data_IF_806058701337
#
_entry.id   IF_806058701337
#
_cell.length_a   1.000
_cell.length_b   1.000
_cell.length_c   1.000
_cell.angle_alpha   90.00
_cell.angle_beta   90.00
_cell.angle_gamma   90.00
#
_symmetry.space_group_name_H-M   'P 1'
#
loop_
_entity.id
_entity.type
_entity.pdbx_description
1 polymer ?
#
# COMPACT_ATOMS: atom_id res chain seq x y z
N UNK A 1 22.76 40.24 15.61
CA UNK A 1 23.23 40.12 17.26
C UNK A 1 21.38 39.55 17.65
N UNK A 2 21.53 37.90 17.71
CA UNK A 2 20.04 38.05 18.44
C UNK A 2 19.63 38.15 19.66
N UNK A 3 18.62 38.41 20.12
CA UNK A 3 17.89 38.95 20.74
C UNK A 3 18.08 37.57 22.20
N UNK A 4 18.51 37.83 23.56
CA UNK A 4 18.56 36.77 24.16
C UNK A 4 17.29 36.01 24.63
N UNK A 5 15.77 36.22 24.62
CA UNK A 5 14.71 35.75 24.55
C UNK A 5 14.85 35.16 22.78
N UNK A 6 15.19 35.45 21.89
CA UNK A 6 15.53 34.39 20.63
C UNK A 6 16.15 33.22 20.71
N UNK A 7 17.08 33.43 21.40
CA UNK A 7 17.94 32.05 21.95
C UNK A 7 17.47 31.45 22.92
N UNK A 8 16.71 31.94 24.18
CA UNK A 8 16.12 30.67 24.66
C UNK A 8 15.20 30.27 24.01
N UNK A 9 14.10 30.68 22.73
CA UNK A 9 13.37 30.16 22.36
C UNK A 9 13.60 28.91 21.03
N UNK A 10 14.85 29.83 20.67
CA UNK A 10 15.14 28.39 19.78
C UNK A 10 15.93 27.11 20.86
N UNK A 11 16.59 27.16 21.96
CA UNK A 11 16.93 25.95 23.11
C UNK A 11 16.26 25.52 23.31
N UNK A 12 14.67 26.15 23.65
CA UNK A 12 13.47 25.38 23.86
C UNK A 12 12.68 24.40 22.89
N UNK A 13 13.22 25.09 21.60
CA UNK A 13 12.70 24.48 20.56
C UNK A 13 13.37 22.74 20.21
N UNK A 14 14.40 23.12 20.33
CA UNK A 14 15.96 22.44 20.64
C UNK A 14 15.64 20.95 21.11
N UNK A 15 15.37 21.67 22.35
CA UNK A 15 14.69 20.88 23.76
C UNK A 15 13.57 20.01 23.31
N UNK A 16 12.59 20.20 22.79
CA UNK A 16 11.58 19.27 22.16
C UNK A 16 11.38 18.59 21.41
N UNK A 17 12.15 18.90 20.30
CA UNK A 17 12.30 18.25 19.40
C UNK A 17 13.39 17.13 19.52
N UNK A 18 13.87 17.24 20.55
CA UNK A 18 15.46 15.76 20.67
C UNK A 18 14.39 14.82 21.66
N UNK A 19 13.81 15.58 22.75
CA UNK A 19 12.73 14.85 23.41
C UNK A 19 11.42 14.03 23.17
N UNK A 20 10.96 14.74 21.72
CA UNK A 20 9.68 13.92 21.12
C UNK A 20 10.71 13.06 19.92
N UNK A 21 11.73 13.19 19.94
CA UNK A 21 12.51 12.04 18.81
C UNK A 21 12.54 10.87 19.62
N UNK A 22 13.10 11.04 21.02
CA UNK A 22 13.88 10.16 22.05
C UNK A 22 12.69 9.23 22.56
N UNK A 23 11.56 9.78 22.44
CA UNK A 23 10.31 9.53 23.21
C UNK A 23 10.08 8.20 21.98
N UNK A 24 10.14 8.78 20.73
CA UNK A 24 9.76 8.06 19.63
C UNK A 24 10.53 6.96 19.24
N UNK A 25 11.78 7.46 19.49
CA UNK A 25 12.53 5.69 19.42
C UNK A 25 12.34 4.80 20.48
N UNK A 26 12.27 5.61 21.43
CA UNK A 26 11.69 4.74 23.18
C UNK A 26 10.82 3.89 22.80
N UNK A 27 9.58 4.37 22.80
CA UNK A 27 8.31 3.19 22.09
C UNK A 27 8.83 2.48 21.53
N UNK A 28 9.45 2.89 20.14
CA UNK A 28 9.73 1.39 19.21
C UNK A 28 10.12 0.23 19.56
N UNK A 29 11.84 0.76 20.68
CA UNK A 29 12.68 -0.14 21.29
C UNK A 29 11.65 -0.98 21.88
N UNK A 30 10.83 -0.44 23.17
CA UNK A 30 10.11 -0.60 24.25
C UNK A 30 9.04 -1.93 23.66
N UNK A 31 8.47 -1.16 22.58
CA UNK A 31 7.20 -1.95 21.48
C UNK A 31 8.51 -3.54 21.21
N UNK A 32 9.59 -3.80 20.28
CA UNK A 32 10.07 -4.61 20.11
C UNK A 32 11.07 -5.49 21.21
N UNK A 33 10.70 -4.76 22.45
CA UNK A 33 11.66 -5.34 23.37
C UNK A 33 10.39 -6.61 23.95
N UNK A 34 9.02 -5.78 24.26
CA UNK A 34 8.00 -6.50 24.53
C UNK A 34 7.65 -7.93 23.80
N UNK A 35 8.01 -7.01 22.50
CA UNK A 35 7.52 -8.85 21.56
C UNK A 35 8.49 -9.48 21.61
N UNK A 36 10.19 -9.29 21.01
CA UNK A 36 10.87 -10.57 21.90
C UNK A 36 10.81 -10.94 23.20
N UNK A 37 10.54 -10.63 24.36
CA UNK A 37 10.42 -10.93 25.56
C UNK A 37 8.91 -12.04 25.54
N UNK A 38 7.90 -11.30 25.00
CA UNK A 38 6.75 -12.17 25.16
C UNK A 38 7.04 -13.38 23.71
N UNK A 39 7.95 -13.57 22.49
CA UNK A 39 7.95 -14.61 21.63
C UNK A 39 8.66 -15.42 22.58
N UNK A 40 9.54 -15.13 22.94
CA UNK A 40 11.28 -15.94 23.29
C UNK A 40 10.46 -17.00 25.02
N UNK A 41 9.29 -16.04 26.05
CA UNK A 41 9.01 -16.62 26.42
C UNK A 41 8.21 -17.95 26.40
N UNK A 42 7.50 -18.18 25.23
CA UNK A 42 6.32 -18.89 24.65
C UNK A 42 4.99 -18.28 24.71
N UNK A 43 5.32 -16.96 25.34
CA UNK A 43 4.01 -16.78 26.01
C UNK A 43 2.86 -16.25 24.98
N UNK A 44 3.17 -15.71 23.81
CA UNK A 44 2.41 -15.92 22.60
C UNK A 44 2.54 -17.11 21.77
N UNK A 45 1.91 -17.08 20.52
CA UNK A 45 2.31 -18.19 20.28
C UNK A 45 3.35 -17.93 18.89
N UNK A 46 4.20 -18.80 19.07
CA UNK A 46 5.56 -17.82 18.06
C UNK A 46 4.87 -18.68 16.85
N UNK A 47 4.29 -19.70 16.48
CA UNK A 47 4.04 -19.87 14.98
C UNK A 47 3.36 -19.09 14.01
N UNK A 48 2.12 -18.48 14.79
CA UNK A 48 1.37 -17.28 14.30
C UNK A 48 2.12 -16.02 13.94
N UNK A 49 2.77 -15.42 15.08
CA UNK A 49 3.49 -14.20 15.25
C UNK A 49 4.92 -13.98 15.35
N UNK A 50 5.95 -15.29 15.27
CA UNK A 50 7.01 -15.03 15.60
C UNK A 50 7.51 -13.91 16.60
N UNK A 51 8.89 -13.42 16.54
CA UNK A 51 9.61 -12.53 17.40
C UNK A 51 10.64 -11.85 16.51
N UNK A 52 11.49 -10.82 16.85
CA UNK A 52 12.46 -10.08 16.13
C UNK A 52 13.35 -11.07 15.76
N UNK A 53 14.12 -11.62 16.76
CA UNK A 53 15.21 -12.37 16.50
C UNK A 53 15.28 -13.83 15.62
N UNK A 54 14.15 -14.04 16.08
CA UNK A 54 13.63 -15.54 15.23
C UNK A 54 13.74 -15.08 13.63
N UNK A 55 12.96 -14.08 13.30
CA UNK A 55 13.07 -12.99 11.99
C UNK A 55 14.19 -13.06 11.66
N UNK A 56 15.07 -12.05 12.20
CA UNK A 56 16.53 -12.34 11.55
C UNK A 56 17.15 -13.05 11.35
N UNK A 57 17.17 -14.57 12.03
CA UNK A 57 17.75 -15.81 11.82
C UNK A 57 16.98 -16.49 10.21
N UNK A 58 15.93 -16.50 10.64
CA UNK A 58 14.87 -16.43 9.28
C UNK A 58 15.60 -16.30 7.80
N UNK A 59 15.67 -14.91 8.06
CA UNK A 59 16.03 -13.91 7.31
C UNK A 59 17.58 -14.56 6.37
N UNK A 60 18.39 -14.62 7.71
CA UNK A 60 19.57 -14.93 7.22
C UNK A 60 19.80 -16.46 6.48
N UNK A 61 18.96 -17.47 7.06
CA UNK A 61 18.77 -18.83 6.37
C UNK A 61 18.28 -18.85 5.20
N UNK A 62 17.50 -17.91 5.02
CA UNK A 62 16.87 -18.07 3.51
C UNK A 62 18.13 -16.89 2.31
N UNK A 63 18.71 -16.65 2.47
CA UNK A 63 19.88 -15.91 2.23
C UNK A 63 20.77 -17.05 2.03
N UNK A 64 21.36 -17.68 3.00
CA UNK A 64 22.33 -18.76 2.55
C UNK A 64 21.93 -20.14 1.57
N UNK A 65 20.81 -20.10 1.72
CA UNK A 65 19.86 -20.97 0.90
C UNK A 65 19.74 -20.73 -0.65
N UNK A 66 19.92 -19.72 -1.27
CA UNK A 66 19.32 -18.63 -2.25
C UNK A 66 18.15 -19.01 -2.40
N UNK A 67 17.14 -19.16 -1.48
CA UNK A 67 15.57 -19.29 -1.90
C UNK A 67 15.22 -18.01 -1.58
N UNK A 68 15.57 -16.95 -0.87
CA UNK A 68 14.80 -15.72 -0.85
C UNK A 68 15.05 -14.96 -1.73
N UNK A 69 16.37 -14.87 -3.28
CA UNK A 69 16.08 -14.14 -3.94
C UNK A 69 15.13 -14.35 -5.25
N UNK A 70 15.02 -15.66 -4.95
CA UNK A 70 13.71 -16.40 -6.26
C UNK A 70 12.41 -16.11 -5.13
N UNK A 71 12.08 -15.83 -4.15
CA UNK A 71 11.12 -15.50 -3.62
C UNK A 71 10.58 -14.10 -4.09
N UNK A 72 11.57 -13.21 -3.66
CA UNK A 72 11.96 -11.45 -4.06
C UNK A 72 11.60 -11.63 -5.60
N UNK A 73 11.83 -12.60 -6.82
CA UNK A 73 11.79 -12.46 -7.67
C UNK A 73 10.64 -12.42 -8.10
N UNK A 74 9.46 -13.43 -8.00
CA UNK A 74 8.79 -14.19 -8.36
C UNK A 74 7.87 -13.07 -7.77
N UNK A 75 7.69 -12.75 -6.10
CA UNK A 75 6.42 -11.71 -5.89
C UNK A 75 6.83 -10.15 -6.70
N UNK A 76 8.01 -9.46 -6.83
CA UNK A 76 8.18 -8.40 -7.51
C UNK A 76 7.50 -8.64 -9.00
N UNK A 77 7.50 -9.68 -9.65
CA UNK A 77 7.25 -10.10 -10.86
C UNK A 77 5.45 -10.14 -10.63
N UNK A 78 4.81 -11.13 -9.58
CA UNK A 78 3.40 -10.78 -9.85
C UNK A 78 2.79 -9.70 -9.26
N UNK A 79 3.35 -9.17 -8.63
CA UNK A 79 3.21 -7.39 -8.02
C UNK A 79 2.95 -6.50 -9.58
N UNK A 80 4.23 -6.40 -9.85
CA UNK A 80 4.50 -5.80 -11.39
C UNK A 80 3.53 -5.89 -12.41
N UNK A 81 2.99 -7.60 -13.10
CA UNK A 81 2.78 -7.41 -14.06
C UNK A 81 1.06 -7.34 -13.05
N UNK A 82 0.52 -7.73 -12.56
CA UNK A 82 -0.86 -7.43 -11.69
C UNK A 82 -1.18 -5.92 -11.83
N UNK A 83 -0.07 -5.03 -11.12
CA UNK A 83 -0.44 -3.42 -10.96
C UNK A 83 -0.11 -2.93 -12.35
N UNK A 84 0.22 -3.43 -13.43
CA UNK A 84 0.11 -2.91 -15.24
C UNK A 84 -0.57 -3.02 -15.31
N UNK A 85 -1.49 -4.51 -15.69
CA UNK A 85 -2.72 -4.76 -16.29
C UNK A 85 -3.75 -4.36 -15.10
N UNK A 86 -3.63 -4.41 -13.85
CA UNK A 86 -4.91 -3.51 -13.35
C UNK A 86 -5.11 -1.82 -13.91
N UNK A 87 -3.88 -0.99 -13.86
CA UNK A 87 -3.67 0.19 -14.46
C UNK A 87 -4.18 -0.15 -15.60
N UNK A 88 -3.76 0.09 -17.11
CA UNK A 88 -4.42 -0.43 -17.99
C UNK A 88 -5.83 -0.52 -17.75
N UNK A 89 -6.29 -1.67 -17.81
CA UNK A 89 -7.78 -2.60 -17.46
C UNK A 89 -8.32 -1.49 -16.85
N UNK A 90 -7.80 -0.62 -15.51
CA UNK A 90 -8.58 0.63 -14.52
C UNK A 90 -8.70 1.28 -15.63
N UNK A 91 -7.38 2.19 -16.09
CA UNK A 91 -7.49 3.26 -16.62
C UNK A 91 -8.47 3.28 -18.64
N UNK A 92 -8.30 1.92 -18.74
CA UNK A 92 -8.98 1.91 -20.14
C UNK A 92 -10.82 2.08 -19.70
N UNK A 93 -11.13 1.89 -18.77
CA UNK A 93 -12.61 1.55 -18.37
C UNK A 93 -13.02 2.96 -17.63
N UNK A 94 -12.32 3.52 -16.96
CA UNK A 94 -12.44 4.88 -16.29
C UNK A 94 -12.50 6.08 -17.52
N UNK A 95 -11.54 5.63 -18.53
CA UNK A 95 -12.13 6.68 -19.53
C UNK A 95 -13.12 6.46 -20.29
N UNK A 96 -13.73 5.54 -20.41
CA UNK A 96 -15.33 4.72 -20.85
C UNK A 96 -16.44 5.70 -20.03
N UNK A 97 -15.74 5.55 -19.04
CA UNK A 97 -16.87 5.90 -17.96
C UNK A 97 -16.63 7.72 -18.56
N UNK A 98 -15.86 8.22 -18.18
CA UNK A 98 -15.52 9.63 -17.95
C UNK A 98 -15.99 10.25 -19.97
N UNK A 99 -15.96 9.39 -20.54
CA UNK A 99 -16.86 9.77 -21.85
C UNK A 99 -18.30 9.71 -21.98
N UNK A 100 -18.77 8.98 -21.33
CA UNK A 100 -20.38 8.57 -21.18
C UNK A 100 -20.98 8.47 -20.09
N UNK A 101 -21.90 10.10 -19.73
CA UNK A 101 -22.34 10.17 -18.90
C UNK A 101 -23.67 9.24 -18.17
N UNK A 102 -24.05 8.82 -19.33
CA UNK A 102 -25.00 7.64 -19.03
C UNK A 102 -24.69 6.29 -18.39
N UNK A 103 -23.76 6.02 -19.06
CA UNK A 103 -22.76 4.92 -18.40
C UNK A 103 -22.39 4.64 -17.36
N UNK A 104 -21.71 5.68 -16.99
CA UNK A 104 -20.87 6.41 -15.71
C UNK A 104 -22.20 6.17 -14.71
N UNK A 105 -23.23 7.13 -14.87
CA UNK A 105 -24.58 6.71 -13.87
C UNK A 105 -25.24 5.58 -14.02
N UNK A 106 -24.73 4.75 -14.35
CA UNK A 106 -25.21 3.49 -14.14
C UNK A 106 -24.57 2.54 -13.58
N UNK A 107 -22.94 2.59 -13.94
CA UNK A 107 -22.27 1.74 -13.59
C UNK A 107 -21.43 2.06 -11.98
N UNK A 108 -21.23 3.19 -12.00
CA UNK A 108 -20.82 3.56 -10.66
C UNK A 108 -21.29 3.02 -9.87
N UNK A 109 -22.31 2.93 -9.20
CA UNK A 109 -23.01 2.37 -8.17
C UNK A 109 -22.33 0.98 -8.00
N UNK A 110 -22.09 0.26 -9.00
CA UNK A 110 -22.06 -1.21 -9.16
C UNK A 110 -20.34 -1.39 -8.48
N UNK A 111 -19.78 -0.25 -9.59
CA UNK A 111 -18.23 -0.24 -9.42
C UNK A 111 -17.93 0.04 -7.69
N UNK A 112 -18.98 0.78 -7.16
CA UNK A 112 -18.59 1.20 -5.54
C UNK A 112 -18.88 0.24 -4.91
N UNK A 113 -19.66 -0.32 -5.19
CA UNK A 113 -20.30 -1.28 -4.32
C UNK A 113 -18.98 -2.92 -4.36
N UNK A 114 -18.80 -3.17 -5.41
CA UNK A 114 -17.57 -4.21 -5.85
C UNK A 114 -16.27 -3.81 -5.17
N UNK A 115 -16.17 -2.40 -4.94
CA UNK A 115 -14.50 -1.75 -4.89
C UNK A 115 -14.96 -2.10 -3.03
N UNK A 116 -16.38 -1.93 -2.21
CA UNK A 116 -16.55 -2.17 -1.32
C UNK A 116 -16.49 -2.97 -0.56
N UNK A 117 -16.24 -4.35 -1.27
CA UNK A 117 -16.54 -6.23 -1.00
C UNK A 117 -15.05 -6.31 -0.37
N UNK A 118 -15.46 -7.21 1.06
CA UNK A 118 -13.97 -7.79 0.92
C UNK A 118 -12.94 -8.59 0.51
N UNK A 119 -12.63 -8.28 -0.72
CA UNK A 119 -11.82 -8.79 -1.58
C UNK A 119 -11.21 -9.90 -1.47
N UNK A 120 -10.46 -9.88 -0.01
CA UNK A 120 -9.02 -10.62 0.27
C UNK A 120 -9.47 -12.00 0.46
N UNK A 121 -10.84 -11.90 0.73
CA UNK A 121 -12.26 -13.27 1.22
C UNK A 121 -11.46 -13.72 0.18
N UNK A 122 -11.76 -13.77 -0.98
CA UNK A 122 -11.75 -14.56 -2.34
C UNK A 122 -10.91 -15.16 -2.58
N UNK A 123 -9.52 -14.79 -2.10
CA UNK A 123 -8.67 -15.79 -1.91
C UNK A 123 -8.45 -17.29 -2.27
N UNK A 124 -8.96 -17.38 -1.01
CA UNK A 124 -9.66 -19.29 -1.10
C UNK A 124 -10.12 -19.42 -2.36
N UNK A 125 -11.07 -18.95 -2.22
CA UNK A 125 -12.01 -19.43 -3.90
C UNK A 125 -11.56 -19.57 -5.23
N UNK A 126 -10.32 -18.36 -5.14
CA UNK A 126 -9.45 -18.49 -6.58
C UNK A 126 -8.50 -19.37 -6.50
N UNK A 127 -7.85 -20.21 -5.50
CA UNK A 127 -7.10 -21.00 -5.21
C UNK A 127 -7.53 -21.98 -5.60
N UNK A 128 -8.52 -22.45 -5.03
CA UNK A 128 -9.74 -23.75 -5.17
C UNK A 128 -10.35 -24.03 -7.16
N UNK A 129 -10.77 -22.66 -7.32
CA UNK A 129 -10.93 -22.85 -8.82
C UNK A 129 -9.61 -22.86 -10.06
N UNK A 130 -8.62 -21.83 -9.72
CA UNK A 130 -7.44 -22.05 -10.19
C UNK A 130 -6.28 -22.63 -10.13
N UNK A 131 -6.51 -23.44 -8.44
CA UNK A 131 -4.98 -23.77 -8.29
C UNK A 131 -3.91 -22.45 -7.58
N UNK A 132 -2.80 -23.36 -6.55
CA UNK A 132 -1.93 -22.70 -6.15
C UNK A 132 -1.11 -22.19 -7.07
N UNK A 133 -1.24 -21.49 -8.04
CA UNK A 133 -0.33 -20.90 -8.73
C UNK A 133 -0.25 -19.30 -9.48
N UNK A 134 0.82 -18.88 -9.74
CA UNK A 134 1.20 -17.79 -9.88
C UNK A 134 -0.17 -16.91 -11.08
N UNK A 135 -1.09 -17.51 -11.65
CA UNK A 135 -2.06 -17.33 -12.46
C UNK A 135 -3.17 -16.43 -11.38
N UNK A 136 -3.05 -17.77 -10.32
CA UNK A 136 -4.79 -17.06 -9.01
C UNK A 136 -3.76 -16.04 -8.27
N UNK A 137 -2.60 -15.90 -7.79
CA UNK A 137 -2.43 -14.79 -7.37
C UNK A 137 -2.59 -13.57 -8.08
N UNK A 138 -1.89 -13.82 -9.70
CA UNK A 138 -2.35 -12.26 -10.07
C UNK A 138 -3.58 -12.08 -10.18
N UNK A 139 -4.60 -13.04 -10.60
CA UNK A 139 -5.98 -12.61 -10.59
C UNK A 139 -6.42 -11.94 -9.25
N UNK A 140 -5.98 -12.70 -8.13
CA UNK A 140 -6.54 -11.83 -7.01
C UNK A 140 -5.70 -10.55 -6.93
N UNK A 141 -4.80 -10.16 -6.75
CA UNK A 141 -4.03 -8.50 -6.78
C UNK A 141 -4.61 -7.90 -7.80
N UNK A 142 -5.57 -8.04 -9.18
CA UNK A 142 -6.17 -7.23 -10.41
C UNK A 142 -7.21 -7.03 -9.42
N UNK A 143 -7.65 -8.28 -8.76
CA UNK A 143 -9.01 -7.75 -8.52
C UNK A 143 -9.44 -6.82 -7.23
N UNK A 144 -8.64 -6.98 -6.74
CA UNK A 144 -8.09 -5.69 -5.00
C UNK A 144 -7.78 -4.80 -5.67
N UNK A 145 -6.85 -4.57 -6.65
CA UNK A 145 -6.89 -3.04 -7.41
C UNK A 145 -7.36 -2.32 -8.60
N UNK A 146 -8.17 -3.48 -9.48
CA UNK A 146 -8.94 -3.02 -10.46
C UNK A 146 -9.91 -1.49 -10.34
N UNK A 147 -10.83 -2.07 -9.16
CA UNK A 147 -11.66 -1.19 -9.02
C UNK A 147 -11.69 0.22 -8.57
N UNK A 148 -10.10 -0.68 -7.84
CA UNK A 148 -9.71 1.15 -6.82
C UNK A 148 -8.98 2.31 -7.83
N UNK A 149 -8.77 1.49 -8.98
CA UNK A 149 -7.79 2.52 -9.91
C UNK A 149 -9.17 2.97 -10.47
N UNK A 150 -10.25 2.58 -11.43
CA UNK A 150 -11.43 2.71 -11.72
C UNK A 150 -11.88 4.02 -11.08
N UNK A 151 -12.20 4.16 -10.20
CA UNK A 151 -12.71 5.13 -9.08
C UNK A 151 -12.08 6.20 -9.23
N UNK A 152 -10.37 5.70 -8.52
CA UNK A 152 -9.68 6.78 -8.53
C UNK A 152 -9.15 7.83 -9.75
N UNK A 153 -9.14 6.96 -10.87
CA UNK A 153 -8.97 7.72 -12.16
C UNK A 153 -10.24 8.06 -12.34
N UNK A 154 -11.65 7.68 -12.41
CA UNK A 154 -12.65 8.67 -12.92
C UNK A 154 -13.07 9.75 -12.28
N UNK A 155 -12.95 9.50 -11.00
CA UNK A 155 -12.81 10.97 -10.10
C UNK A 155 -11.76 12.08 -10.40
N UNK A 156 -10.39 11.72 -10.66
CA UNK A 156 -9.36 12.49 -11.05
C UNK A 156 -9.89 13.17 -12.38
N UNK A 157 -10.57 12.32 -13.48
CA UNK A 157 -11.02 13.06 -14.72
C UNK A 157 -12.34 13.94 -14.52
N UNK A 158 -13.13 13.76 -13.60
CA UNK A 158 -13.97 14.41 -12.88
C UNK A 158 -13.84 15.74 -12.49
N UNK A 159 -12.89 16.05 -11.67
CA UNK A 159 -12.34 16.99 -11.01
C UNK A 159 -11.24 17.88 -11.81
N UNK A 160 -10.96 17.29 -12.43
CA UNK A 160 -10.17 18.29 -13.70
C UNK A 160 -10.78 19.52 -13.81
N UNK A 161 -10.31 20.58 -13.03
CA UNK A 161 -10.69 22.28 -13.37
C UNK A 161 -10.54 22.22 -14.85
N UNK A 162 -12.03 23.12 -15.27
CA UNK A 162 -12.02 23.11 -16.75
C UNK A 162 -11.19 24.27 -17.33
N UNK A 163 -10.88 25.25 -15.88
CA UNK A 163 -10.07 26.67 -16.06
C UNK A 163 -8.55 26.13 -17.00
N UNK A 164 -8.20 24.67 -15.93
CA UNK A 164 -6.74 24.64 -16.14
C UNK A 164 -6.66 23.93 -17.61
N UNK A 165 -7.48 22.99 -18.27
CA UNK A 165 -7.65 22.67 -19.68
C UNK A 165 -7.78 23.79 -20.26
N UNK A 166 -8.66 25.05 -20.00
CA UNK A 166 -8.51 25.81 -21.02
C UNK A 166 -7.27 26.70 -20.68
N UNK A 167 -6.42 27.06 -19.73
CA UNK A 167 -4.91 27.73 -19.97
C UNK A 167 -4.09 26.59 -20.27
N UNK A 168 -3.90 25.13 -20.01
CA UNK A 168 -3.69 24.16 -21.25
C UNK A 168 -3.90 24.29 -22.77
N UNK A 169 -4.85 24.52 -23.54
CA UNK A 169 -5.04 24.90 -24.86
C UNK A 169 -4.68 26.00 -25.47
N UNK A 170 -5.17 27.27 -24.27
CA UNK A 170 -4.26 28.37 -24.90
C UNK A 170 -2.63 28.64 -25.24
N UNK A 171 -1.86 28.04 -24.35
CA UNK A 171 -0.52 27.94 -24.15
C UNK A 171 0.13 26.77 -25.30
N UNK A 172 -0.71 26.12 -25.97
CA UNK A 172 -0.10 24.75 -26.56
C UNK A 172 -0.57 25.38 -27.58
N UNK A 173 -1.08 26.67 -28.53
CA UNK A 173 -0.92 26.73 -29.29
C UNK A 173 -0.80 28.31 -29.90
#
# INVERSE_FOLDING_TARGET
MYSLEHKTYLKNIRKNKFIVGFFKIFIIIFLLGIWEYLGRNNLINTFLTSYPSKIGITIIDLFKNYSLLDHIFVTSYETIISFVLSTIIGLFIATILWWSNTLSKILEPYITILNSLPKVSLGPLLIIWMGANIKSIVLMAILISVFTIILNMYNAFIETDKTKIFLTIIFTI
#
